data_IF_701903525484
#
_entry.id   IF_701903525484
#
_cell.length_a   1.000
_cell.length_b   1.000
_cell.length_c   1.000
_cell.angle_alpha   90.00
_cell.angle_beta   90.00
_cell.angle_gamma   90.00
#
_symmetry.space_group_name_H-M   'P 1'
#
loop_
_entity.id
_entity.type
_entity.pdbx_description
1 polymer ?
#
# COMPACT_ATOMS: atom_id res chain seq x y z
N UNK A 1 9.45 -4.04 27.63
CA UNK A 1 9.42 -4.97 26.26
C UNK A 1 9.94 -3.23 25.11
N UNK A 2 10.97 -3.99 24.60
CA UNK A 2 11.47 -2.76 23.98
C UNK A 2 10.49 -2.43 22.73
N UNK A 3 11.00 -0.64 21.92
CA UNK A 3 10.16 -0.66 21.29
C UNK A 3 10.56 -1.21 19.95
N UNK A 4 11.74 -1.91 19.40
CA UNK A 4 12.04 -2.39 18.61
C UNK A 4 10.79 -3.73 18.34
N UNK A 5 10.83 -4.26 19.67
CA UNK A 5 9.73 -5.66 19.73
C UNK A 5 8.61 -5.34 19.08
N UNK A 6 8.09 -3.90 19.95
CA UNK A 6 6.32 -3.68 19.00
C UNK A 6 6.98 -3.31 17.58
N UNK A 7 7.53 -2.48 17.17
CA UNK A 7 7.60 -2.29 15.74
C UNK A 7 8.11 -3.65 14.90
N UNK A 8 8.80 -4.20 15.03
CA UNK A 8 9.13 -5.94 14.46
C UNK A 8 7.25 -6.39 14.26
N UNK A 9 6.55 -6.56 15.61
CA UNK A 9 5.27 -6.96 16.06
C UNK A 9 4.46 -6.53 14.91
N UNK A 10 4.09 -5.13 14.47
CA UNK A 10 3.50 -4.31 14.23
C UNK A 10 3.66 -4.42 12.56
N UNK A 11 5.06 -4.75 11.84
CA UNK A 11 5.60 -4.96 10.65
C UNK A 11 5.11 -6.46 10.02
N UNK A 12 4.94 -7.53 11.22
CA UNK A 12 4.40 -8.78 10.21
C UNK A 12 2.99 -8.80 10.73
N UNK A 13 2.40 -7.85 10.81
CA UNK A 13 0.26 -7.78 10.88
C UNK A 13 0.13 -7.09 9.61
N UNK A 14 0.99 -6.33 9.42
CA UNK A 14 0.69 -5.77 7.49
C UNK A 14 0.99 -7.11 6.75
N UNK A 15 1.81 -7.97 6.83
CA UNK A 15 1.78 -9.40 6.06
C UNK A 15 -0.09 -9.63 5.23
N UNK A 16 -0.46 -9.97 6.77
CA UNK A 16 -2.09 -9.96 5.35
C UNK A 16 -2.62 -8.62 5.13
N UNK A 17 -2.93 -8.62 4.04
CA UNK A 17 -3.72 -7.53 3.00
C UNK A 17 -5.05 -6.88 4.03
N UNK A 18 -6.30 -7.54 4.95
CA UNK A 18 -7.16 -7.16 5.21
C UNK A 18 -6.86 -6.11 6.47
N UNK A 19 -5.48 -6.53 7.60
CA UNK A 19 -4.86 -5.76 8.42
C UNK A 19 -4.39 -4.11 7.53
N UNK A 20 -3.49 -4.51 6.50
CA UNK A 20 -3.06 -3.16 5.61
C UNK A 20 -4.49 -2.27 5.59
N UNK A 21 -5.53 -2.60 4.83
CA UNK A 21 -6.99 -2.11 4.18
C UNK A 21 -7.60 -1.04 6.05
N UNK A 22 -7.18 -1.92 6.71
CA UNK A 22 -8.11 -1.26 8.39
C UNK A 22 -7.02 -0.40 8.54
N UNK A 23 -6.22 0.02 7.99
CA UNK A 23 -5.80 0.89 8.25
C UNK A 23 -6.31 2.36 7.93
N UNK A 24 -6.81 2.56 6.78
CA UNK A 24 -7.42 3.04 5.98
C UNK A 24 -8.86 4.04 6.40
N UNK A 25 -8.84 3.50 7.42
CA UNK A 25 -10.15 4.63 8.21
C UNK A 25 -10.64 5.88 8.11
N UNK A 26 -9.72 6.99 7.86
CA UNK A 26 -9.55 8.55 7.72
C UNK A 26 -9.41 8.93 5.92
N UNK A 27 -9.30 7.69 5.00
CA UNK A 27 -8.63 7.80 3.91
C UNK A 27 -9.54 8.87 3.13
N UNK A 28 -8.87 9.96 2.50
CA UNK A 28 -9.67 10.89 1.86
C UNK A 28 -9.89 10.63 0.32
N UNK A 29 -9.73 9.62 0.06
CA UNK A 29 -10.32 8.95 -1.81
C UNK A 29 -11.58 8.14 -1.56
N UNK A 30 -13.10 8.06 -2.12
CA UNK A 30 -13.48 7.27 -2.02
C UNK A 30 -13.48 6.08 -3.25
N UNK A 31 -14.17 4.93 -2.63
CA UNK A 31 -14.21 3.85 -3.21
C UNK A 31 -13.84 3.72 -5.15
N UNK A 32 -14.85 4.42 -5.33
CA UNK A 32 -14.61 4.80 -6.73
C UNK A 32 -13.37 5.04 -7.55
N UNK A 33 -12.75 5.47 -6.70
CA UNK A 33 -11.15 6.29 -7.04
C UNK A 33 -10.23 5.51 -7.98
N UNK A 34 -9.01 5.43 -8.08
CA UNK A 34 -8.30 4.83 -8.65
C UNK A 34 -7.30 4.23 -7.44
N UNK A 35 -6.80 5.58 -6.81
CA UNK A 35 -6.02 5.25 -5.19
C UNK A 35 -7.31 4.68 -3.86
N UNK A 36 -7.97 4.43 -3.90
CA UNK A 36 -9.30 3.93 -3.11
C UNK A 36 -8.45 3.15 -2.33
N UNK A 37 -8.85 3.20 -0.72
CA UNK A 37 -8.92 2.56 0.37
C UNK A 37 -7.85 0.48 0.00
N UNK A 38 -8.95 0.24 -0.77
CA UNK A 38 -8.54 -1.14 -1.65
C UNK A 38 -7.44 -1.05 -2.57
N UNK A 39 -7.31 -0.74 -2.98
CA UNK A 39 -6.06 -1.03 -4.21
C UNK A 39 -4.62 -0.29 -3.55
N UNK A 40 -4.90 0.36 -2.83
CA UNK A 40 -3.81 0.90 -2.04
C UNK A 40 -3.20 0.01 -1.17
N UNK A 41 -4.15 -0.85 0.14
CA UNK A 41 -3.83 -2.27 0.69
C UNK A 41 -3.30 -3.04 0.01
N UNK A 42 -3.86 -3.37 -1.43
CA UNK A 42 -3.42 -4.22 -2.31
C UNK A 42 -2.24 -3.95 -2.42
N UNK A 43 -1.49 -2.58 -2.86
CA UNK A 43 -0.23 -2.76 -3.77
C UNK A 43 0.40 -2.61 -2.43
N UNK A 44 0.41 -2.70 -1.39
CA UNK A 44 1.48 -2.80 0.26
C UNK A 44 1.32 -1.67 0.79
N UNK A 45 0.51 -0.88 0.15
CA UNK A 45 0.15 0.64 1.56
C UNK A 45 -0.26 0.14 2.69
N UNK A 46 -0.16 0.92 3.94
CA UNK A 46 -0.84 1.20 5.13
C UNK A 46 -0.93 2.42 5.26
N UNK A 47 -1.87 3.15 5.48
CA UNK A 47 -2.30 4.50 5.68
C UNK A 47 -1.21 4.75 7.23
N UNK A 48 -1.01 6.16 6.88
CA UNK A 48 0.49 6.73 8.27
C UNK A 48 -0.34 8.33 8.10
N UNK A 49 -1.37 8.92 7.60
CA UNK A 49 -1.98 10.47 7.35
C UNK A 49 -2.07 10.62 8.34
N UNK A 50 -1.92 11.77 8.65
CA UNK A 50 -2.22 13.11 9.71
C UNK A 50 -3.07 14.07 9.25
N UNK A 51 -3.25 15.12 10.01
CA UNK A 51 -3.60 16.93 9.70
C UNK A 51 -3.02 17.11 8.47
N UNK A 52 -1.87 16.82 8.49
CA UNK A 52 -0.89 18.16 7.91
C UNK A 52 -0.74 17.04 6.62
N UNK A 53 -0.68 16.13 6.90
CA UNK A 53 -0.43 15.24 5.49
C UNK A 53 -1.14 13.91 5.52
N UNK A 54 -2.58 14.24 4.97
CA UNK A 54 -4.23 13.48 5.07
C UNK A 54 -4.15 12.67 4.41
N UNK A 55 -3.03 12.19 3.28
CA UNK A 55 -3.11 11.28 2.24
C UNK A 55 -1.33 10.37 2.37
N UNK A 56 -0.77 10.56 3.46
CA UNK A 56 -0.13 9.77 3.60
C UNK A 56 -0.06 8.60 3.53
N UNK A 57 0.49 7.56 2.91
CA UNK A 57 1.16 6.32 3.24
C UNK A 57 2.44 5.58 3.09
N UNK A 58 2.46 4.48 3.68
CA UNK A 58 3.80 3.95 3.83
C UNK A 58 3.87 2.46 3.38
N UNK A 59 4.85 1.80 2.33
CA UNK A 59 4.52 0.25 2.20
C UNK A 59 5.03 -0.79 3.09
N UNK A 60 4.80 -1.62 3.40
CA UNK A 60 4.68 -2.08 4.51
C UNK A 60 5.93 -3.21 4.66
N UNK A 61 6.43 -3.28 3.22
CA UNK A 61 7.31 -4.31 3.44
C UNK A 61 8.65 -3.36 3.10
N UNK A 62 8.77 -2.41 2.01
CA UNK A 62 9.84 -1.56 1.59
C UNK A 62 9.77 -0.68 2.27
N UNK A 63 9.21 -0.13 3.19
CA UNK A 63 9.03 0.86 4.10
C UNK A 63 8.87 2.72 3.22
N UNK A 64 8.96 2.91 2.17
CA UNK A 64 8.92 3.87 1.45
C UNK A 64 7.45 4.34 1.97
N UNK A 65 7.60 5.43 1.61
CA UNK A 65 6.32 6.44 2.56
C UNK A 65 6.11 7.15 1.08
N UNK A 66 4.67 7.63 0.67
CA UNK A 66 4.49 8.44 -0.45
C UNK A 66 3.61 9.28 0.37
N UNK A 67 2.89 10.20 -0.65
CA UNK A 67 1.68 11.24 -0.39
C UNK A 67 1.88 12.32 -2.08
N UNK A 68 0.82 12.83 -1.60
CA UNK A 68 0.35 14.01 -2.71
C UNK A 68 -0.23 13.09 -3.93
N UNK A 69 -0.83 12.42 -3.63
CA UNK A 69 -1.80 11.07 -4.29
C UNK A 69 -3.15 11.88 -5.25
N UNK A 70 -3.56 11.34 -6.29
CA UNK A 70 -4.52 12.01 -7.19
C UNK A 70 -5.26 10.22 -7.27
N UNK A 71 -6.74 11.08 -7.58
CA UNK A 71 -7.87 9.94 -7.31
C UNK A 71 -7.87 9.52 -8.91
N UNK A 72 -6.57 9.07 -10.07
CA UNK A 72 -7.11 8.61 -11.30
C UNK A 72 -5.00 7.71 -10.94
N UNK A 73 -4.30 7.93 -10.00
CA UNK A 73 -3.29 7.53 -9.81
C UNK A 73 -3.26 5.42 -9.25
N UNK A 74 -2.21 4.86 -9.92
CA UNK A 74 -2.74 3.33 -9.99
C UNK A 74 -1.61 3.27 -8.76
N UNK A 75 -1.68 2.58 -7.26
CA UNK A 75 -1.20 2.64 -6.74
C UNK A 75 0.39 1.50 -6.78
N UNK A 76 0.12 0.32 -7.60
CA UNK A 76 1.12 -0.33 -8.07
C UNK A 76 2.34 0.01 -9.13
N UNK A 77 1.79 1.36 -9.73
CA UNK A 77 2.59 1.83 -10.90
C UNK A 77 3.11 3.33 -9.80
N UNK A 78 2.85 3.99 -9.00
CA UNK A 78 3.65 4.51 -8.32
C UNK A 78 4.35 3.73 -7.05
N UNK A 79 4.08 2.68 -6.69
CA UNK A 79 4.99 2.02 -5.92
C UNK A 79 6.05 1.42 -6.26
N UNK A 80 6.17 1.00 -7.63
CA UNK A 80 7.20 0.60 -8.36
C UNK A 80 8.04 1.81 -9.02
N UNK A 81 7.26 2.83 -9.44
CA UNK A 81 7.54 3.78 -10.03
C UNK A 81 8.76 4.90 -8.67
N UNK A 82 8.53 4.70 -7.65
CA UNK A 82 9.63 5.62 -6.33
C UNK A 82 9.87 3.97 -5.44
N UNK A 83 9.80 3.26 -5.38
CA UNK A 83 10.76 1.94 -5.18
C UNK A 83 10.83 0.53 -6.15
N UNK A 84 11.58 0.99 -7.06
CA UNK A 84 11.45 0.11 -8.11
C UNK A 84 12.46 -1.50 -7.40
N UNK A 85 12.80 -1.06 -6.53
CA UNK A 85 13.91 -2.53 -5.70
C UNK A 85 12.73 -3.27 -4.69
N UNK A 86 11.82 -2.87 -4.22
CA UNK A 86 10.71 -3.35 -3.46
C UNK A 86 10.19 -4.82 -4.02
N UNK A 87 10.50 -6.07 -3.42
CA UNK A 87 10.26 -7.19 -3.75
C UNK A 87 8.66 -7.63 -3.52
N UNK A 88 8.50 -7.14 -2.97
CA UNK A 88 6.54 -7.17 -2.84
C UNK A 88 5.91 -6.88 -3.94
N UNK A 89 6.29 -5.82 -4.26
CA UNK A 89 5.51 -4.75 -5.53
C UNK A 89 5.85 -5.72 -7.25
N UNK A 90 7.08 -5.99 -7.49
CA UNK A 90 7.75 -6.65 -8.30
C UNK A 90 6.98 -8.06 -8.27
N UNK A 91 6.83 -9.04 -7.24
CA UNK A 91 6.80 -9.84 -7.53
C UNK A 91 5.11 -10.45 -7.62
N UNK A 92 4.22 -9.30 -6.68
CA UNK A 92 2.73 -9.53 -7.08
C UNK A 92 2.22 -8.76 -7.90
N UNK A 93 2.70 -7.64 -8.80
CA UNK A 93 2.08 -7.25 -10.10
C UNK A 93 2.49 -8.22 -11.09
N UNK A 94 3.71 -8.96 -11.25
CA UNK A 94 4.13 -9.48 -12.09
C UNK A 94 2.95 -11.11 -12.06
N UNK A 95 2.31 -11.41 -11.21
CA UNK A 95 1.62 -12.52 -10.85
C UNK A 95 0.29 -12.50 -10.95
N UNK A 96 -0.14 -11.18 -10.44
CA UNK A 96 -1.50 -10.64 -11.40
C UNK A 96 -1.65 -10.61 -12.80
N UNK A 97 -0.66 -10.04 -13.23
CA UNK A 97 -0.37 -10.05 -14.63
C UNK A 97 -0.52 -11.49 -15.70
N UNK A 98 -0.02 -12.22 -14.95
CA UNK A 98 -0.17 -13.43 -15.62
C UNK A 98 -1.53 -14.16 -15.48
N UNK A 99 -2.36 -14.22 -14.09
CA UNK A 99 -3.77 -14.26 -13.93
C UNK A 99 -4.75 -13.66 -14.46
N UNK A 100 -4.41 -12.88 -14.92
CA UNK A 100 -5.60 -11.69 -15.83
C UNK A 100 -4.89 -11.74 -17.51
N UNK A 101 -4.22 -13.16 -18.16
CA UNK A 101 -3.83 -13.48 -19.08
C UNK A 101 -4.65 -14.36 -19.85
N UNK A 102 -5.41 -15.78 -19.09
CA UNK A 102 -5.63 -17.00 -18.80
C UNK A 102 -7.81 -16.01 -18.68
N UNK A 103 -8.12 -15.24 -19.07
CA UNK A 103 -9.44 -14.71 -19.25
C UNK A 103 -9.30 -13.82 -20.58
N UNK A 104 -8.92 -13.79 -21.72
CA UNK A 104 -8.51 -13.13 -22.47
C UNK A 104 -8.66 -14.72 -23.69
#
# INVERSE_FOLDING_TARGET
MSEILKQARKSTDYLIEENRRKTFKKWVFPDKDMCNADKMAEAGFIFIGNKHDPDAVKCFFCNKSLDGWDSTDDPWEEHLKHAPKCSYAKITKTSRLSDNKSVS
#
